data_IF_334888048655
#
_entry.id   IF_334888048655
#
_cell.length_a   1.000
_cell.length_b   1.000
_cell.length_c   1.000
_cell.angle_alpha   90.00
_cell.angle_beta   90.00
_cell.angle_gamma   90.00
#
_symmetry.space_group_name_H-M   'P 1'
#
loop_
_entity.id
_entity.type
_entity.pdbx_description
1 polymer ?
#
# COMPACT_ATOMS: atom_id res chain seq x y z
N UNK A 1 -40.33 -31.94 56.76
CA UNK A 1 -40.92 -30.64 57.55
C UNK A 1 -39.89 -30.27 58.39
N UNK A 2 -40.12 -29.05 58.74
CA UNK A 2 -39.52 -27.86 59.40
C UNK A 2 -37.95 -27.34 58.84
N UNK A 3 -38.26 -25.73 58.30
CA UNK A 3 -37.38 -24.92 58.46
C UNK A 3 -36.55 -24.60 60.04
N UNK A 4 -35.13 -24.64 60.09
CA UNK A 4 -34.89 -23.08 61.01
C UNK A 4 -33.78 -22.52 60.50
N UNK A 5 -33.90 -21.53 60.69
CA UNK A 5 -32.98 -20.01 60.01
C UNK A 5 -32.08 -20.04 61.52
N UNK A 6 -30.89 -20.09 61.84
CA UNK A 6 -30.38 -19.56 62.60
C UNK A 6 -28.87 -18.92 62.56
N UNK A 7 -29.54 -17.46 62.73
CA UNK A 7 -28.37 -16.31 62.22
C UNK A 7 -27.84 -16.25 63.36
N UNK A 8 -26.06 -16.01 63.87
CA UNK A 8 -25.20 -15.35 64.70
C UNK A 8 -24.15 -14.74 64.40
N UNK A 9 -24.81 -13.44 64.58
CA UNK A 9 -23.88 -12.45 64.47
C UNK A 9 -23.15 -12.48 65.68
N UNK A 10 -21.68 -12.89 65.51
CA UNK A 10 -20.75 -11.95 66.54
C UNK A 10 -19.64 -11.53 66.25
N UNK A 11 -19.75 -10.28 66.29
CA UNK A 11 -18.83 -8.88 66.08
C UNK A 11 -18.25 -8.67 67.69
N UNK A 12 -16.99 -8.97 67.62
CA UNK A 12 -16.30 -8.37 69.07
C UNK A 12 -14.63 -8.79 67.90
N UNK A 13 -14.28 -7.30 67.52
CA UNK A 13 -12.97 -6.45 68.27
C UNK A 13 -11.20 -6.93 68.13
N UNK A 14 -11.01 -6.14 67.52
CA UNK A 14 -9.67 -5.30 67.20
C UNK A 14 -8.85 -5.42 68.99
N UNK A 15 -7.77 -6.34 68.20
CA UNK A 15 -6.44 -5.69 69.27
C UNK A 15 -5.23 -5.52 67.93
N UNK A 16 -4.79 -4.38 68.02
CA UNK A 16 -3.85 -3.60 67.49
C UNK A 16 -2.40 -4.31 67.74
N UNK A 17 -1.54 -4.96 66.78
CA UNK A 17 -0.12 -4.45 66.90
C UNK A 17 0.20 -4.35 65.44
N UNK A 18 0.78 -3.13 65.55
CA UNK A 18 1.83 -2.71 64.32
C UNK A 18 3.00 -2.88 64.89
N UNK A 19 3.29 -3.90 63.64
CA UNK A 19 4.59 -3.93 63.48
C UNK A 19 4.92 -3.70 61.88
N UNK A 20 5.92 -2.86 61.48
CA UNK A 20 5.82 -2.30 60.13
C UNK A 20 6.72 -3.91 59.54
N UNK A 21 6.19 -4.77 58.73
CA UNK A 21 6.43 -5.46 57.58
C UNK A 21 6.48 -4.75 56.41
N UNK A 22 7.20 -4.90 55.46
CA UNK A 22 7.75 -4.45 54.18
C UNK A 22 6.80 -5.10 53.47
N UNK A 23 5.27 -4.26 53.04
CA UNK A 23 4.87 -5.13 51.76
C UNK A 23 6.22 -5.65 50.77
N UNK A 24 6.63 -6.50 50.70
CA UNK A 24 6.73 -7.53 49.57
C UNK A 24 5.26 -7.24 48.71
N UNK A 25 5.02 -6.26 47.61
CA UNK A 25 4.35 -6.70 46.58
C UNK A 25 4.76 -8.15 45.88
N UNK A 26 3.70 -8.82 45.91
CA UNK A 26 3.87 -10.18 45.35
C UNK A 26 3.83 -10.25 44.13
N UNK A 27 5.09 -10.16 43.38
CA UNK A 27 4.85 -10.23 42.00
C UNK A 27 3.97 -11.47 41.70
N UNK A 28 2.98 -11.70 41.15
CA UNK A 28 2.06 -12.49 40.57
C UNK A 28 3.05 -13.62 39.69
N UNK A 29 3.63 -15.09 40.35
CA UNK A 29 4.23 -15.22 39.45
C UNK A 29 3.79 -15.69 37.87
N UNK A 30 4.15 -15.35 37.08
CA UNK A 30 3.96 -15.28 35.73
C UNK A 30 3.69 -16.83 35.37
N UNK A 31 2.72 -17.28 34.68
CA UNK A 31 3.37 -18.78 34.56
C UNK A 31 4.27 -19.03 33.34
N UNK A 32 5.24 -20.13 33.90
CA UNK A 32 6.17 -19.73 33.35
C UNK A 32 5.93 -20.23 31.60
N UNK A 33 5.56 -19.53 30.97
CA UNK A 33 5.24 -19.70 29.25
C UNK A 33 6.47 -20.29 28.49
N UNK A 34 6.40 -20.68 27.38
CA UNK A 34 7.80 -21.56 26.67
C UNK A 34 7.99 -21.04 25.28
N UNK A 35 9.29 -20.48 24.82
CA UNK A 35 9.68 -20.34 23.86
C UNK A 35 9.16 -20.88 22.52
N UNK A 36 9.02 -20.93 21.43
CA UNK A 36 8.68 -21.68 20.29
C UNK A 36 10.30 -22.27 20.24
N UNK A 37 11.04 -21.30 20.14
CA UNK A 37 12.30 -22.38 19.92
C UNK A 37 13.47 -22.68 21.16
N UNK A 38 13.83 -23.81 21.56
CA UNK A 38 14.21 -23.95 23.01
C UNK A 38 15.60 -23.24 23.45
N UNK A 39 16.30 -22.96 22.25
CA UNK A 39 17.75 -22.02 22.24
C UNK A 39 17.70 -20.89 22.89
N UNK A 40 16.35 -20.50 22.69
CA UNK A 40 15.92 -18.80 23.01
C UNK A 40 16.26 -18.61 24.58
N UNK A 41 15.88 -19.79 25.31
CA UNK A 41 16.04 -19.72 26.98
C UNK A 41 17.41 -19.72 27.28
N UNK A 42 18.74 -20.31 26.14
CA UNK A 42 20.02 -20.00 26.35
C UNK A 42 20.47 -18.90 25.94
N UNK A 43 19.92 -18.28 24.91
CA UNK A 43 20.67 -16.81 24.30
C UNK A 43 20.11 -15.81 24.74
N UNK A 44 18.85 -15.52 25.85
CA UNK A 44 18.28 -14.53 26.27
C UNK A 44 19.46 -13.69 27.42
N UNK A 45 20.19 -14.42 28.08
CA UNK A 45 20.88 -13.28 29.17
C UNK A 45 21.93 -12.95 28.30
N UNK A 46 22.61 -13.85 27.33
CA UNK A 46 23.64 -13.09 26.26
C UNK A 46 22.97 -11.57 25.75
N UNK A 47 21.71 -11.56 25.08
CA UNK A 47 20.83 -11.07 24.34
C UNK A 47 20.48 -9.82 25.31
N UNK A 48 20.65 -9.55 26.79
CA UNK A 48 19.64 -8.94 27.53
C UNK A 48 20.94 -8.02 28.05
N UNK A 49 22.21 -8.84 28.31
CA UNK A 49 23.33 -8.51 28.68
C UNK A 49 23.81 -7.23 27.43
N UNK A 50 23.49 -7.92 26.49
CA UNK A 50 23.61 -6.70 25.17
C UNK A 50 23.33 -5.17 24.66
N UNK A 51 21.78 -5.49 25.05
CA UNK A 51 21.25 -4.45 25.64
C UNK A 51 21.14 -3.64 26.97
N UNK A 52 21.40 -4.24 27.76
CA UNK A 52 21.87 -3.54 28.73
C UNK A 52 23.13 -2.88 28.52
N UNK A 53 24.42 -2.89 28.11
CA UNK A 53 25.71 -2.70 28.09
C UNK A 53 25.40 -1.84 26.90
N UNK A 54 24.11 -1.58 26.13
CA UNK A 54 24.07 -0.44 25.23
C UNK A 54 22.80 0.57 25.80
N UNK A 55 22.45 0.88 27.48
CA UNK A 55 21.65 1.55 27.41
C UNK A 55 19.88 1.16 27.22
N UNK A 56 19.58 -0.13 26.94
CA UNK A 56 18.15 -0.15 26.42
C UNK A 56 17.55 -0.25 27.57
N UNK A 57 16.51 0.59 27.65
CA UNK A 57 15.39 0.40 29.09
C UNK A 57 14.09 -0.80 28.24
N UNK A 58 13.71 -1.47 28.95
CA UNK A 58 13.08 -2.42 29.21
C UNK A 58 11.27 -1.66 29.00
N UNK A 59 10.32 -1.97 28.25
CA UNK A 59 9.14 -0.84 28.64
C UNK A 59 8.17 -1.66 29.06
N UNK A 60 7.25 -1.27 29.78
CA UNK A 60 6.70 -1.68 30.77
C UNK A 60 5.36 -2.86 29.35
N UNK A 61 4.98 -3.87 30.00
CA UNK A 61 4.55 -4.24 28.85
C UNK A 61 3.23 -4.38 28.21
N UNK A 62 2.37 -3.10 28.61
CA UNK A 62 0.88 -2.41 28.37
C UNK A 62 1.69 -2.08 27.06
N UNK A 63 3.12 -0.80 27.14
CA UNK A 63 3.31 -0.08 26.47
C UNK A 63 4.39 -0.84 25.19
N UNK A 64 5.01 -1.94 25.35
CA UNK A 64 5.89 -2.71 24.47
C UNK A 64 4.32 -3.32 23.91
N UNK A 65 3.55 -4.52 24.12
CA UNK A 65 2.73 -4.89 23.14
C UNK A 65 1.73 -3.70 22.14
N UNK A 66 1.37 -2.79 23.00
CA UNK A 66 0.41 -1.62 22.02
C UNK A 66 1.62 -1.02 21.10
N UNK A 67 2.69 -0.96 21.09
CA UNK A 67 3.37 -0.69 19.94
C UNK A 67 3.74 -1.60 19.32
N UNK A 68 4.14 -3.32 19.73
CA UNK A 68 4.28 -4.14 18.58
C UNK A 68 2.82 -4.36 17.92
N UNK A 69 1.45 -4.47 18.54
CA UNK A 69 0.21 -4.72 17.60
C UNK A 69 0.30 -3.39 16.60
N UNK A 70 0.80 -2.12 17.43
CA UNK A 70 0.74 -0.95 16.13
C UNK A 70 1.78 -1.28 15.09
N UNK A 71 2.66 -1.41 15.32
CA UNK A 71 3.91 -2.13 13.84
C UNK A 71 3.88 -3.22 13.15
N UNK A 72 3.37 -4.39 13.88
CA UNK A 72 3.29 -5.53 13.20
C UNK A 72 1.29 -6.01 13.20
N UNK A 73 1.23 -5.87 13.71
CA UNK A 73 -0.78 -6.19 14.03
C UNK A 73 -0.78 -7.47 14.73
N UNK A 74 0.40 -7.70 15.37
CA UNK A 74 0.44 -8.91 16.21
C UNK A 74 0.26 -8.55 17.88
N UNK A 75 -0.76 -9.45 18.27
CA UNK A 75 -0.98 -9.71 19.96
C UNK A 75 0.08 -10.61 20.51
N UNK A 76 1.07 -10.36 21.38
CA UNK A 76 1.68 -11.28 22.07
C UNK A 76 1.07 -11.98 23.03
N UNK A 77 0.25 -11.28 23.69
CA UNK A 77 -0.22 -11.98 24.91
C UNK A 77 -1.29 -12.95 24.36
N UNK A 78 -1.59 -12.94 23.07
CA UNK A 78 -2.53 -14.10 22.42
C UNK A 78 -1.50 -15.93 22.40
N UNK A 79 -0.24 -15.61 22.13
CA UNK A 79 0.49 -16.58 22.14
C UNK A 79 0.92 -17.35 22.80
N UNK A 80 0.90 -19.14 23.03
CA UNK A 80 0.86 -19.97 24.03
C UNK A 80 2.33 -19.93 24.16
N UNK A 81 3.09 -19.45 23.69
CA UNK A 81 5.26 -18.70 23.80
C UNK A 81 5.47 -17.69 24.01
N UNK A 82 6.44 -17.59 24.65
CA UNK A 82 7.02 -16.74 24.83
C UNK A 82 7.46 -15.74 23.78
N UNK A 83 7.77 -16.18 22.51
CA UNK A 83 7.71 -15.45 21.85
C UNK A 83 7.04 -15.69 20.12
N UNK A 84 6.84 -14.72 19.53
CA UNK A 84 5.77 -14.85 18.64
C UNK A 84 6.77 -14.32 16.82
N UNK A 85 7.09 -15.48 15.93
CA UNK A 85 7.53 -15.26 15.30
C UNK A 85 6.78 -14.26 13.92
N UNK A 86 7.58 -13.40 13.09
CA UNK A 86 6.50 -12.57 12.19
C UNK A 86 7.88 -13.14 10.80
N UNK A 87 7.40 -14.18 10.15
CA UNK A 87 8.42 -15.19 9.14
C UNK A 87 8.36 -13.42 8.00
N UNK A 88 7.39 -13.05 7.61
CA UNK A 88 7.46 -12.42 6.48
C UNK A 88 8.49 -11.16 6.82
N UNK A 89 8.64 -10.77 8.26
CA UNK A 89 9.92 -10.02 8.54
C UNK A 89 11.07 -10.23 8.99
N UNK A 90 11.24 -11.78 9.22
CA UNK A 90 12.35 -12.34 9.76
C UNK A 90 12.63 -12.22 10.96
N UNK A 91 11.87 -11.41 11.53
CA UNK A 91 11.61 -11.44 13.39
C UNK A 91 11.06 -11.93 14.09
N UNK A 92 11.39 -12.15 15.76
CA UNK A 92 10.73 -12.24 16.54
C UNK A 92 10.88 -12.21 17.91
N UNK A 93 9.41 -11.54 18.00
CA UNK A 93 8.72 -10.46 19.19
C UNK A 93 9.06 -11.40 20.52
N UNK A 94 9.89 -10.88 21.45
CA UNK A 94 10.28 -11.48 22.94
C UNK A 94 9.15 -11.16 23.95
N UNK A 95 8.46 -11.88 24.66
CA UNK A 95 7.90 -11.61 25.91
C UNK A 95 8.76 -10.96 27.00
N UNK A 96 10.40 -10.78 26.44
CA UNK A 96 11.16 -9.92 27.58
C UNK A 96 11.10 -8.91 27.03
N UNK A 97 10.10 -8.33 26.21
CA UNK A 97 10.31 -6.67 25.45
C UNK A 97 11.24 -6.31 24.81
N UNK A 98 11.60 -7.14 24.24
CA UNK A 98 12.37 -6.84 22.67
C UNK A 98 11.85 -7.07 21.57
N UNK A 99 12.47 -6.90 20.07
CA UNK A 99 12.21 -7.52 18.97
C UNK A 99 13.09 -8.27 18.65
N UNK A 100 13.87 -9.38 18.84
CA UNK A 100 14.55 -10.53 18.10
C UNK A 100 14.75 -9.88 16.59
N UNK A 101 16.00 -9.55 16.12
CA UNK A 101 16.11 -9.18 14.90
C UNK A 101 17.03 -10.24 14.14
N UNK A 102 17.31 -11.60 14.42
CA UNK A 102 18.16 -12.57 13.95
C UNK A 102 17.36 -13.36 13.20
N UNK A 103 17.83 -13.25 11.75
CA UNK A 103 17.23 -14.60 11.15
C UNK A 103 18.24 -16.27 10.71
N UNK A 104 18.88 -15.67 11.96
CA UNK A 104 20.19 -17.16 11.46
C UNK A 104 19.54 -18.45 12.30
N UNK A 105 19.83 -19.97 11.64
CA UNK A 105 19.38 -20.83 12.24
C UNK A 105 20.02 -21.27 13.62
N UNK A 106 19.82 -21.26 14.95
CA UNK A 106 20.04 -21.33 15.99
C UNK A 106 21.13 -22.77 16.18
N UNK A 107 20.79 -23.45 15.72
CA UNK A 107 21.49 -24.86 15.40
C UNK A 107 21.92 -25.61 16.38
N UNK A 108 22.03 -26.58 16.35
CA UNK A 108 22.43 -27.77 17.35
C UNK A 108 23.81 -27.55 17.14
N UNK A 109 24.34 -27.64 18.49
CA UNK A 109 25.38 -26.90 18.99
C UNK A 109 26.64 -28.43 19.32
N UNK A 110 27.18 -28.92 18.24
CA UNK A 110 28.04 -30.33 18.07
C UNK A 110 28.85 -29.98 17.43
N UNK A 111 30.32 -30.03 18.41
CA UNK A 111 31.39 -30.05 18.14
C UNK A 111 32.10 -28.86 17.24
N UNK A 112 31.27 -27.88 16.77
CA UNK A 112 31.76 -26.99 15.49
C UNK A 112 31.37 -25.52 16.46
N UNK A 113 31.19 -25.44 17.83
CA UNK A 113 30.92 -23.90 19.16
C UNK A 113 30.01 -23.56 18.73
N UNK A 114 29.24 -22.19 19.16
CA UNK A 114 28.08 -22.16 19.36
C UNK A 114 28.51 -20.25 18.84
N UNK A 115 28.08 -20.84 17.57
CA UNK A 115 28.30 -19.26 16.69
C UNK A 115 27.25 -18.19 17.24
N UNK A 116 26.48 -18.25 17.34
CA UNK A 116 25.23 -17.38 17.88
C UNK A 116 25.90 -16.44 18.91
N UNK A 117 25.85 -17.52 20.13
CA UNK A 117 26.97 -16.27 21.41
C UNK A 117 27.96 -16.04 20.92
N UNK A 118 28.85 -16.57 20.03
CA UNK A 118 30.19 -15.98 19.71
C UNK A 118 29.55 -14.85 18.63
N UNK A 119 28.88 -14.47 18.05
CA UNK A 119 28.40 -12.97 17.46
C UNK A 119 27.78 -12.15 18.67
N UNK A 120 26.93 -12.63 19.81
CA UNK A 120 26.63 -11.79 20.50
C UNK A 120 27.39 -11.11 21.35
N UNK A 121 28.79 -11.83 22.09
CA UNK A 121 29.70 -11.64 22.69
C UNK A 121 30.83 -10.21 22.00
N UNK A 122 30.92 -10.36 20.35
CA UNK A 122 31.48 -9.06 19.71
C UNK A 122 30.49 -7.74 19.94
N UNK A 123 29.44 -7.65 20.65
CA UNK A 123 28.82 -6.38 20.80
C UNK A 123 28.50 -6.06 20.12
N UNK A 124 29.09 -4.29 19.72
CA UNK A 124 28.45 -3.42 18.58
C UNK A 124 29.64 -3.51 17.62
N UNK A 125 30.85 -4.47 17.41
CA UNK A 125 31.70 -4.67 16.50
C UNK A 125 31.29 -5.62 15.58
N UNK A 126 29.79 -6.17 15.56
CA UNK A 126 29.11 -7.34 14.66
C UNK A 126 27.62 -6.14 14.28
N UNK A 127 27.39 -6.75 12.78
CA UNK A 127 26.74 -5.69 12.65
C UNK A 127 25.41 -6.26 12.81
N UNK A 128 24.87 -7.66 12.70
CA UNK A 128 23.49 -7.65 13.61
C UNK A 128 23.11 -7.59 14.83
N UNK A 129 24.28 -7.41 15.75
CA UNK A 129 24.28 -6.71 17.06
C UNK A 129 23.74 -5.33 16.56
N UNK A 130 24.18 -4.28 15.39
CA UNK A 130 23.95 -3.14 15.62
C UNK A 130 22.47 -3.13 15.42
N UNK A 131 21.90 -3.78 14.67
CA UNK A 131 20.60 -4.29 14.14
C UNK A 131 19.54 -4.33 15.36
N UNK A 132 19.91 -4.72 16.13
CA UNK A 132 18.91 -5.85 17.15
C UNK A 132 19.06 -4.46 18.10
N UNK A 133 20.33 -3.94 18.39
CA UNK A 133 19.70 -2.82 19.35
C UNK A 133 19.55 -1.33 19.10
N UNK A 134 19.74 -1.37 17.80
CA UNK A 134 19.38 -0.16 17.06
C UNK A 134 17.42 -0.05 16.66
N UNK A 135 17.25 -1.31 15.99
CA UNK A 135 16.09 -1.12 15.80
C UNK A 135 14.94 -1.01 17.68
N UNK A 136 15.19 -2.12 18.36
CA UNK A 136 14.67 -1.87 19.19
C UNK A 136 14.74 -0.97 19.91
N UNK A 137 15.78 0.37 20.45
CA UNK A 137 16.03 1.78 21.02
C UNK A 137 15.53 2.71 19.99
N UNK A 138 15.12 2.61 19.08
CA UNK A 138 14.29 3.32 17.63
C UNK A 138 12.55 3.01 17.84
N UNK A 139 12.16 1.80 17.83
CA UNK A 139 10.99 1.04 17.64
C UNK A 139 10.25 1.61 19.05
N UNK A 140 11.10 1.48 20.33
CA UNK A 140 10.24 1.51 21.69
C UNK A 140 10.58 3.17 22.12
N UNK A 141 11.42 3.88 21.80
CA UNK A 141 12.01 4.88 22.30
C UNK A 141 12.77 5.90 21.14
N UNK A 142 12.69 5.91 20.29
CA UNK A 142 12.56 7.21 19.60
C UNK A 142 13.87 7.75 19.76
N UNK A 143 14.77 7.27 19.75
CA UNK A 143 16.39 7.24 20.29
C UNK A 143 16.91 7.81 19.26
N UNK A 144 17.31 9.38 19.55
CA UNK A 144 17.81 10.35 18.89
C UNK A 144 19.22 9.92 18.76
N UNK A 145 19.90 9.80 19.56
CA UNK A 145 21.31 9.36 19.02
C UNK A 145 21.76 8.20 18.08
N UNK A 146 20.77 6.88 18.59
CA UNK A 146 20.85 5.91 17.66
C UNK A 146 20.39 6.52 15.73
N UNK A 147 19.24 6.96 15.90
CA UNK A 147 18.81 7.53 14.31
C UNK A 147 19.74 8.26 14.00
N UNK A 148 20.62 9.16 14.43
CA UNK A 148 21.78 9.93 14.02
C UNK A 148 23.00 9.08 13.38
N UNK A 149 23.09 8.02 13.82
CA UNK A 149 24.03 7.18 13.67
C UNK A 149 23.45 6.16 12.27
N UNK A 150 22.26 6.13 11.84
CA UNK A 150 21.83 5.27 10.89
C UNK A 150 21.10 6.00 9.48
N UNK A 151 20.98 7.46 9.96
CA UNK A 151 20.23 8.25 8.46
C UNK A 151 20.91 7.74 7.49
N UNK A 152 21.95 7.81 7.25
CA UNK A 152 22.32 7.52 5.91
C UNK A 152 22.51 6.16 5.08
N UNK A 153 22.09 4.91 6.18
CA UNK A 153 21.85 3.41 5.95
C UNK A 153 20.66 3.37 5.55
N UNK A 154 20.56 2.94 3.73
CA UNK A 154 19.48 2.54 3.64
C UNK A 154 19.09 2.20 4.15
N UNK A 155 19.29 0.64 4.09
CA UNK A 155 18.74 -1.10 4.16
C UNK A 155 18.20 -0.51 5.98
N UNK A 156 18.89 -0.24 6.87
CA UNK A 156 18.02 0.06 8.06
C UNK A 156 17.12 1.28 8.03
N UNK A 157 17.01 1.93 7.19
CA UNK A 157 15.94 2.86 7.01
C UNK A 157 14.60 2.31 6.32
N UNK A 158 15.02 1.27 5.93
CA UNK A 158 14.12 0.64 4.57
C UNK A 158 13.27 -0.38 5.86
N UNK A 159 14.27 -1.20 6.70
CA UNK A 159 13.67 -1.68 7.57
C UNK A 159 12.49 -1.25 9.03
N UNK A 160 13.08 -0.28 9.16
CA UNK A 160 12.33 0.90 10.00
C UNK A 160 10.85 1.20 9.73
N UNK A 161 11.04 2.11 8.63
CA UNK A 161 10.46 3.03 7.80
C UNK A 161 9.39 2.54 7.36
N UNK A 162 9.62 0.71 6.50
CA UNK A 162 8.97 0.60 5.25
C UNK A 162 8.39 -0.49 6.25
N UNK A 163 9.21 -1.68 6.27
CA UNK A 163 8.81 -2.99 7.28
C UNK A 163 8.23 -3.02 8.12
N UNK A 164 8.42 -2.59 9.01
CA UNK A 164 8.24 -1.98 10.50
C UNK A 164 7.06 -1.19 10.83
N UNK A 165 6.38 -0.43 9.72
CA UNK A 165 5.63 0.61 10.11
C UNK A 165 6.14 1.63 11.04
N UNK A 166 7.45 2.03 10.80
CA UNK A 166 7.71 3.45 12.09
C UNK A 166 7.40 4.48 11.19
N UNK A 167 6.87 5.54 10.97
CA UNK A 167 6.29 6.41 10.50
C UNK A 167 6.14 7.88 11.49
N UNK A 168 6.39 7.39 12.79
CA UNK A 168 6.06 8.56 13.59
C UNK A 168 7.36 9.79 13.65
N UNK A 169 8.71 9.32 13.08
CA UNK A 169 9.66 9.86 12.76
C UNK A 169 10.11 10.59 11.58
N UNK A 170 9.93 12.39 12.01
CA UNK A 170 10.26 12.79 10.46
C UNK A 170 11.33 12.58 9.84
N UNK A 171 12.60 12.78 10.56
CA UNK A 171 13.86 12.84 9.86
C UNK A 171 14.34 11.00 8.96
N UNK A 172 13.52 10.44 10.65
CA UNK A 172 13.59 8.60 9.48
C UNK A 172 12.85 8.74 8.12
N UNK A 173 11.58 9.06 7.84
CA UNK A 173 11.03 9.30 6.85
C UNK A 173 11.04 10.13 5.65
N UNK A 174 11.62 11.14 6.15
CA UNK A 174 12.27 11.97 4.92
C UNK A 174 13.77 11.18 4.21
N UNK A 175 14.65 10.69 5.00
CA UNK A 175 15.72 10.64 4.28
C UNK A 175 15.35 9.00 4.01
N UNK A 176 14.49 7.88 4.10
CA UNK A 176 13.94 6.84 3.37
C UNK A 176 12.91 7.43 2.05
N UNK A 177 12.37 8.32 2.22
CA UNK A 177 11.28 8.89 0.95
C UNK A 177 12.68 9.54 -0.15
N UNK A 178 13.31 10.08 0.56
CA UNK A 178 15.02 10.24 -0.58
C UNK A 178 14.99 9.65 -1.38
N UNK A 179 15.20 7.85 -0.78
CA UNK A 179 15.87 7.30 -1.50
C UNK A 179 15.31 6.52 -2.33
N UNK A 180 13.43 6.83 -2.11
CA UNK A 180 13.05 5.99 -3.47
C UNK A 180 12.95 7.13 -4.60
N UNK A 181 13.43 6.29 -5.45
CA UNK A 181 14.17 6.58 -6.86
C UNK A 181 13.16 5.93 -8.16
N UNK A 182 13.48 4.77 -8.48
CA UNK A 182 12.71 3.87 -9.71
C UNK A 182 11.99 2.54 -8.72
N UNK A 183 10.76 2.58 -8.99
CA UNK A 183 10.20 1.25 -8.73
C UNK A 183 10.70 -0.16 -9.03
N UNK A 184 11.57 -0.51 -9.67
CA UNK A 184 12.41 -1.45 -10.15
C UNK A 184 13.40 -1.99 -9.60
N UNK A 185 14.11 -0.73 -8.41
CA UNK A 185 14.89 -0.50 -7.44
C UNK A 185 14.29 -1.79 -6.40
N UNK A 186 13.29 -1.97 -6.01
CA UNK A 186 12.46 -2.92 -4.89
C UNK A 186 11.48 -3.94 -5.21
N UNK A 187 11.65 -5.02 -4.43
CA UNK A 187 10.75 -5.88 -4.74
C UNK A 187 9.62 -5.98 -4.85
N UNK A 188 8.30 -7.03 -4.58
CA UNK A 188 7.35 -6.67 -4.74
C UNK A 188 6.86 -6.70 -2.97
N UNK A 189 7.77 -7.73 -2.20
CA UNK A 189 7.36 -7.23 -0.58
C UNK A 189 7.21 -5.66 0.07
N UNK A 190 8.75 -4.82 -0.51
CA UNK A 190 8.24 -3.27 -0.39
C UNK A 190 7.29 -2.79 -0.69
N UNK A 191 7.05 -2.94 -2.42
CA UNK A 191 5.78 -2.46 -2.29
C UNK A 191 4.65 -2.55 -1.60
N UNK A 192 4.61 -3.74 -1.37
CA UNK A 192 3.65 -3.83 -0.49
C UNK A 192 3.22 -3.45 0.93
N UNK A 193 4.28 -3.13 1.68
CA UNK A 193 5.19 -2.33 2.97
C UNK A 193 5.06 -1.26 2.57
N UNK A 194 5.31 -0.63 1.91
CA UNK A 194 5.03 0.67 1.56
C UNK A 194 3.03 1.39 1.02
N UNK A 195 2.58 0.21 0.46
CA UNK A 195 1.15 0.65 -0.05
C UNK A 195 0.19 0.35 1.65
N UNK A 196 0.63 -0.83 2.17
CA UNK A 196 -0.70 -1.10 3.40
C UNK A 196 0.47 -1.02 5.08
N UNK A 197 -0.09 -1.10 5.87
CA UNK A 197 0.46 -1.22 7.17
C UNK A 197 -0.12 -2.87 7.65
N UNK A 198 1.12 -3.35 7.95
CA UNK A 198 0.81 -4.90 8.88
C UNK A 198 0.01 -4.87 9.13
N UNK A 199 -0.39 -3.98 10.85
CA UNK A 199 -1.86 -3.84 11.63
C UNK A 199 -2.89 -3.97 10.40
N UNK A 200 -3.43 -5.11 10.07
CA UNK A 200 -4.78 -5.25 9.60
C UNK A 200 -5.89 -4.65 10.20
N UNK A 201 -5.88 -4.62 11.36
CA UNK A 201 -7.13 -4.61 12.35
C UNK A 201 -7.42 -2.84 12.38
N UNK A 202 -6.40 -2.11 12.03
CA UNK A 202 -6.41 -0.46 11.90
C UNK A 202 -7.30 -0.37 11.04
N UNK A 203 -8.27 1.35 11.36
CA UNK A 203 -9.26 1.78 10.84
C UNK A 203 -8.71 1.96 9.14
N UNK A 204 -7.40 2.86 9.28
CA UNK A 204 -7.05 3.27 8.00
C UNK A 204 -5.84 1.80 7.96
N UNK A 205 -6.11 1.12 6.46
CA UNK A 205 -4.57 0.08 6.27
C UNK A 205 -3.73 0.43 5.41
N UNK A 206 -4.13 1.78 4.70
CA UNK A 206 -3.88 2.38 3.54
C UNK A 206 -2.65 3.34 4.14
N UNK A 207 -1.49 3.28 3.95
CA UNK A 207 -0.27 4.50 3.97
C UNK A 207 -0.86 5.64 3.05
N UNK A 208 -1.89 5.98 3.81
CA UNK A 208 -2.00 7.25 2.76
C UNK A 208 -1.03 8.35 2.64
N UNK A 209 -0.90 8.80 4.01
CA UNK A 209 0.49 9.88 4.57
C UNK A 209 1.42 9.79 3.60
N UNK A 210 2.55 8.16 3.97
CA UNK A 210 3.61 8.07 3.12
C UNK A 210 3.45 8.07 1.42
N UNK A 211 2.23 7.43 1.10
CA UNK A 211 2.07 7.69 -0.59
C UNK A 211 1.92 9.02 -1.35
N UNK A 212 1.39 10.29 -0.41
CA UNK A 212 1.22 11.08 -0.81
C UNK A 212 2.56 12.01 -0.32
N UNK A 213 3.51 11.61 0.77
CA UNK A 213 4.65 12.48 0.90
C UNK A 213 5.38 12.04 -0.61
N UNK A 214 5.64 10.59 -0.93
CA UNK A 214 6.55 10.16 -1.75
C UNK A 214 5.88 10.88 -3.22
N UNK A 215 4.69 10.71 -3.57
CA UNK A 215 3.98 11.69 -4.47
C UNK A 215 4.53 12.89 -5.23
N UNK A 216 4.65 13.65 -3.47
CA UNK A 216 4.98 15.41 -3.65
C UNK A 216 6.38 15.18 -4.27
N UNK A 217 7.13 14.33 -4.23
CA UNK A 217 9.00 14.66 -4.47
C UNK A 217 8.95 13.65 -6.03
N UNK A 218 8.17 12.90 -5.81
CA UNK A 218 8.54 11.85 -7.05
C UNK A 218 6.87 11.35 -7.28
N UNK A 219 6.13 12.09 -8.47
CA UNK A 219 4.65 11.36 -8.69
C UNK A 219 5.49 10.06 -9.93
N UNK A 220 5.81 10.39 -10.63
CA UNK A 220 6.35 9.05 -11.24
C UNK A 220 6.58 7.91 -10.87
N UNK A 221 7.12 7.44 -10.10
CA UNK A 221 7.16 6.49 -8.59
C UNK A 221 5.93 5.62 -8.18
N UNK A 222 4.72 6.55 -8.01
CA UNK A 222 3.48 6.01 -8.00
C UNK A 222 2.94 5.98 -8.96
N UNK A 223 2.89 6.62 -10.05
CA UNK A 223 2.21 6.16 -11.47
C UNK A 223 2.86 4.83 -11.26
N UNK A 224 3.77 4.40 -11.40
CA UNK A 224 4.64 3.47 -11.62
C UNK A 224 3.56 2.14 -10.52
N UNK A 225 3.87 2.78 -9.68
CA UNK A 225 3.23 1.91 -8.38
C UNK A 225 1.88 1.52 -8.58
N UNK A 226 1.32 2.43 -9.38
CA UNK A 226 0.08 1.97 -9.85
C UNK A 226 -0.33 0.95 -10.71
N UNK A 227 0.65 1.04 -12.19
CA UNK A 227 0.72 -0.08 -12.46
C UNK A 227 0.77 -1.50 -12.19
N UNK A 228 2.12 -1.47 -11.40
CA UNK A 228 2.31 -2.61 -10.71
C UNK A 228 1.03 -3.12 -9.78
N UNK A 229 0.84 -2.50 -8.91
CA UNK A 229 -0.41 -2.92 -8.21
C UNK A 229 -1.67 -3.18 -9.27
N UNK A 230 -1.91 -2.64 -10.21
CA UNK A 230 -2.88 -3.00 -11.13
C UNK A 230 -2.72 -5.05 -11.64
N UNK A 231 -1.25 -4.68 -11.90
CA UNK A 231 -0.21 -5.69 -13.01
C UNK A 231 -0.67 -7.21 -11.92
N UNK A 232 -0.06 -6.78 -10.41
CA UNK A 232 -0.48 -7.69 -9.32
C UNK A 232 -1.88 -8.55 -8.83
N UNK A 233 -2.80 -7.81 -9.64
CA UNK A 233 -4.22 -8.31 -9.24
C UNK A 233 -4.68 -9.30 -8.89
N UNK A 234 -4.29 -9.97 -9.51
CA UNK A 234 -4.32 -11.60 -9.82
C UNK A 234 -3.54 -12.55 -8.43
N UNK A 235 -2.20 -11.86 -8.52
CA UNK A 235 -1.21 -12.58 -7.44
C UNK A 235 -1.62 -12.17 -5.76
N UNK A 236 -2.46 -11.17 -5.74
CA UNK A 236 -2.76 -10.50 -4.18
C UNK A 236 -3.74 -11.16 -3.56
N UNK A 237 -4.97 -11.41 -5.04
CA UNK A 237 -6.43 -11.43 -4.80
C UNK A 237 -6.63 -12.15 -3.31
N UNK A 238 -6.01 -13.51 -2.70
CA UNK A 238 -6.14 -14.53 -1.84
C UNK A 238 -5.59 -13.53 -0.13
N UNK A 239 -5.03 -12.46 -0.30
CA UNK A 239 -4.36 -11.61 0.38
C UNK A 239 -5.10 -10.63 1.00
N UNK A 240 -5.74 -9.99 0.25
CA UNK A 240 -6.12 -8.32 0.33
C UNK A 240 -7.85 -8.62 -0.20
N UNK A 241 -8.52 -7.24 -0.22
CA UNK A 241 -10.17 -7.43 -0.33
C UNK A 241 -10.07 -7.02 -2.03
N UNK A 242 -10.92 -6.97 -2.64
CA UNK A 242 -11.19 -6.47 -3.76
C UNK A 242 -11.44 -4.65 -3.29
N UNK A 243 -12.17 -4.74 -2.38
CA UNK A 243 -12.26 -3.42 -1.78
C UNK A 243 -10.98 -2.49 -1.06
N UNK A 244 -10.14 -3.01 -1.11
CA UNK A 244 -8.76 -3.23 -0.76
C UNK A 244 -7.95 -1.82 -1.30
N UNK A 245 -8.02 -3.54 -2.53
CA UNK A 245 -7.55 -3.27 -3.64
C UNK A 245 -7.67 -2.10 -4.40
N UNK A 246 -9.12 -2.10 -4.80
CA UNK A 246 -9.64 -0.61 -5.85
C UNK A 246 -9.62 0.59 -4.70
N UNK A 247 -9.74 0.67 -3.35
CA UNK A 247 -9.48 1.99 -2.67
C UNK A 247 -8.36 2.05 -2.50
N UNK A 248 -7.00 1.03 -2.90
CA UNK A 248 -5.66 1.58 -2.83
C UNK A 248 -5.21 1.93 -4.39
N UNK A 249 -5.47 1.44 -5.24
CA UNK A 249 -5.01 1.62 -7.00
C UNK A 249 -5.76 3.31 -6.62
N UNK A 250 -7.31 2.91 -6.74
CA UNK A 250 -7.94 4.58 -6.37
C UNK A 250 -7.04 5.81 -6.04
N UNK A 251 -6.72 5.37 -4.64
CA UNK A 251 -6.19 6.40 -3.81
C UNK A 251 -4.42 7.21 -4.42
N UNK A 252 -3.90 5.75 -5.01
CA UNK A 252 -2.13 6.25 -5.53
C UNK A 252 -2.46 6.89 -7.16
N UNK A 253 -3.93 6.74 -7.61
CA UNK A 253 -4.46 7.74 -8.81
C UNK A 253 -4.99 8.97 -8.17
N UNK A 254 -5.58 8.96 -7.34
CA UNK A 254 -6.28 10.49 -6.69
C UNK A 254 -4.99 11.34 -6.95
N UNK A 255 -4.11 10.81 -5.67
CA UNK A 255 -2.77 11.86 -5.39
C UNK A 255 -1.99 11.98 -6.34
N UNK A 256 -2.14 11.25 -7.50
CA UNK A 256 -1.27 12.18 -8.92
C UNK A 256 -2.08 12.88 -10.17
N UNK A 257 -2.99 12.14 -9.94
CA UNK A 257 -4.18 12.97 -10.77
C UNK A 257 -4.14 14.59 -10.10
N UNK A 258 -4.02 14.71 -8.88
CA UNK A 258 -4.44 15.85 -7.94
C UNK A 258 -3.18 16.87 -8.45
N UNK A 259 -1.99 16.17 -8.09
CA UNK A 259 -0.45 17.04 -8.27
C UNK A 259 -0.53 17.55 -9.64
N UNK A 260 -0.96 16.85 -11.08
CA UNK A 260 -0.76 17.56 -12.43
C UNK A 260 -2.04 18.16 -12.56
N UNK A 261 -3.05 18.55 -11.81
CA UNK A 261 -4.58 18.81 -12.30
C UNK A 261 -4.25 20.05 -12.64
N UNK A 262 -3.25 20.77 -13.07
CA UNK A 262 -2.99 21.70 -13.55
C UNK A 262 -2.14 21.88 -14.71
N UNK A 263 -2.16 20.66 -15.52
CA UNK A 263 -1.52 20.20 -16.90
C UNK A 263 -2.98 19.95 -17.88
N UNK A 264 -2.24 20.74 -19.39
CA UNK A 264 -3.20 20.27 -20.23
C UNK A 264 -3.11 18.59 -20.07
N UNK A 265 -4.66 18.14 -20.75
CA UNK A 265 -4.85 16.91 -20.55
C UNK A 265 -4.13 15.98 -21.65
N UNK A 266 -3.08 16.99 -22.75
CA UNK A 266 -2.47 15.94 -23.51
C UNK A 266 -1.37 16.08 -23.16
N UNK A 267 -0.75 16.56 -22.11
CA UNK A 267 0.78 16.16 -21.39
C UNK A 267 0.37 15.88 -19.77
N UNK A 268 -0.75 15.48 -19.73
CA UNK A 268 -0.66 15.13 -17.83
C UNK A 268 -0.73 13.75 -18.50
N UNK A 269 0.42 12.96 -17.75
CA UNK A 269 0.85 12.01 -17.22
C UNK A 269 -0.16 10.98 -16.82
N UNK A 270 -0.45 11.55 -14.98
CA UNK A 270 -1.46 10.75 -14.70
C UNK A 270 -2.94 10.55 -15.25
N UNK A 271 -3.45 11.02 -15.65
CA UNK A 271 -4.06 11.45 -16.72
C UNK A 271 -3.98 9.75 -18.06
N UNK A 272 -3.62 10.31 -18.73
CA UNK A 272 -2.83 9.28 -19.28
C UNK A 272 -3.05 8.00 -19.05
N UNK A 273 -2.10 7.66 -17.35
CA UNK A 273 -1.94 6.64 -17.09
C UNK A 273 -3.24 5.75 -16.18
N UNK A 274 -4.29 7.00 -16.06
CA UNK A 274 -5.72 6.30 -15.86
C UNK A 274 -6.72 5.38 -16.69
N UNK A 275 -5.60 6.53 -18.17
CA UNK A 275 -6.87 5.97 -19.04
C UNK A 275 -6.15 4.77 -19.83
N UNK A 276 -5.11 4.66 -19.67
CA UNK A 276 -4.33 3.04 -20.36
C UNK A 276 -4.97 1.99 -19.30
N UNK A 277 -5.16 2.36 -17.95
CA UNK A 277 -5.80 1.26 -16.70
C UNK A 277 -7.18 0.70 -17.52
N UNK A 278 -7.82 2.02 -17.91
CA UNK A 278 -9.52 2.07 -17.88
C UNK A 278 -9.55 0.86 -19.48
N UNK A 279 -8.81 1.55 -20.70
CA UNK A 279 -8.33 0.55 -21.71
C UNK A 279 -8.20 -1.33 -21.67
N UNK A 280 -7.50 -1.42 -20.98
CA UNK A 280 -6.50 -2.79 -20.10
C UNK A 280 -7.89 -3.65 -19.24
N UNK A 281 -8.82 -2.93 -18.49
CA UNK A 281 -9.63 -3.02 -17.60
C UNK A 281 -10.82 -2.20 -17.50
N UNK A 282 -12.07 -1.89 -18.59
CA UNK A 282 -13.25 -1.66 -18.97
C UNK A 282 -14.11 -1.26 -17.17
N UNK A 283 -13.78 -2.62 -17.24
CA UNK A 283 -14.86 -2.85 -15.59
C UNK A 283 -14.49 -1.72 -14.54
N UNK A 284 -12.86 -1.69 -14.54
CA UNK A 284 -12.27 -0.27 -13.39
C UNK A 284 -12.67 0.69 -13.41
N UNK A 285 -13.21 1.21 -14.38
CA UNK A 285 -13.99 2.58 -14.08
C UNK A 285 -15.27 2.55 -13.47
N UNK A 286 -15.72 1.50 -13.82
CA UNK A 286 -16.99 1.55 -12.68
C UNK A 286 -17.01 1.28 -11.11
N UNK A 287 -15.70 0.25 -11.09
CA UNK A 287 -15.17 -0.41 -9.53
C UNK A 287 -14.51 1.08 -9.17
N UNK A 288 -14.02 1.98 -9.98
CA UNK A 288 -13.18 3.44 -9.36
C UNK A 288 -14.31 4.46 -8.48
N UNK A 289 -16.24 4.29 -9.58
CA UNK A 289 -16.76 5.15 -8.67
C UNK A 289 -17.47 4.79 -7.37
N UNK A 290 -17.20 3.77 -7.66
CA UNK A 290 -17.69 3.04 -5.43
C UNK A 290 -16.89 4.23 -4.69
N UNK A 291 -15.99 4.85 -4.92
CA UNK A 291 -15.25 5.41 -4.16
C UNK A 291 -15.38 6.83 -4.63
N UNK A 292 -15.37 7.98 -3.09
CA UNK A 292 -14.98 9.16 -3.51
C UNK A 292 -13.82 9.58 -3.57
N UNK A 293 -13.47 9.43 -5.32
CA UNK A 293 -11.89 10.06 -5.99
C UNK A 293 -12.56 11.57 -6.49
N UNK A 294 -12.64 12.56 -6.28
CA UNK A 294 -12.82 13.45 -6.88
C UNK A 294 -11.93 14.18 -8.23
N UNK A 295 -10.72 13.77 -7.91
CA UNK A 295 -9.98 13.32 -9.68
C UNK A 295 -10.29 12.47 -10.54
N UNK A 296 -10.16 11.60 -9.54
CA UNK A 296 -10.89 10.81 -10.83
C UNK A 296 -12.34 10.54 -11.45
N UNK A 297 -12.94 10.89 -10.66
CA UNK A 297 -14.36 11.58 -11.56
C UNK A 297 -14.78 12.43 -12.09
N UNK A 298 -13.50 13.75 -12.03
CA UNK A 298 -13.39 14.94 -13.41
C UNK A 298 -12.92 14.26 -14.53
N UNK A 299 -11.84 13.69 -13.75
CA UNK A 299 -10.91 12.79 -15.28
C UNK A 299 -11.89 11.73 -16.16
N UNK A 300 -12.75 11.10 -15.28
CA UNK A 300 -13.70 10.08 -15.83
C UNK A 300 -14.38 10.28 -16.18
N UNK A 301 -15.16 11.99 -16.53
CA UNK A 301 -15.76 12.26 -16.86
C UNK A 301 -15.14 13.10 -18.44
N UNK A 302 -14.18 13.59 -18.28
CA UNK A 302 -13.66 13.84 -19.88
C UNK A 302 -12.84 12.46 -20.76
N UNK A 303 -12.37 11.26 -20.08
CA UNK A 303 -12.52 10.04 -20.68
C UNK A 303 -13.68 9.59 -21.83
N UNK A 304 -14.78 9.66 -20.86
CA UNK A 304 -16.28 9.44 -20.92
C UNK A 304 -16.59 10.09 -22.41
N UNK A 305 -16.37 11.47 -22.14
CA UNK A 305 -16.74 12.62 -23.85
C UNK A 305 -15.89 12.49 -25.05
N UNK A 306 -14.96 12.32 -24.79
CA UNK A 306 -13.38 11.55 -25.73
C UNK A 306 -13.95 10.49 -26.40
N UNK A 307 -14.29 9.01 -25.62
CA UNK A 307 -14.78 8.05 -25.99
C UNK A 307 -16.28 8.46 -26.59
N UNK A 308 -16.95 8.99 -26.08
CA UNK A 308 -18.41 9.08 -26.95
C UNK A 308 -18.15 9.79 -28.65
N UNK A 309 -17.25 10.70 -28.44
CA UNK A 309 -16.59 11.20 -29.48
C UNK A 309 -16.27 10.56 -30.51
N UNK A 310 -15.01 9.74 -30.43
CA UNK A 310 -14.21 8.60 -31.11
C UNK A 310 -15.63 7.73 -31.94
N UNK A 311 -16.39 7.37 -31.03
CA UNK A 311 -17.64 6.43 -31.11
C UNK A 311 -18.62 6.95 -32.27
N UNK A 312 -18.59 7.86 -31.88
CA UNK A 312 -19.42 8.98 -32.99
C UNK A 312 -18.79 8.97 -34.80
N UNK A 313 -17.57 8.70 -34.45
CA UNK A 313 -16.67 9.43 -36.20
C UNK A 313 -17.17 7.64 -36.52
N UNK A 314 -18.32 8.13 -37.58
CA UNK A 314 -18.62 6.51 -38.83
C UNK A 314 -17.92 7.07 -39.84
N UNK A 315 -17.15 5.92 -40.31
CA UNK A 315 -16.48 5.95 -41.71
C UNK A 315 -17.34 5.39 -42.75
N UNK A 316 -17.35 5.91 -43.67
CA UNK A 316 -18.46 4.80 -45.47
C UNK A 316 -17.49 5.31 -46.25
N UNK A 317 -17.63 4.04 -46.82
CA UNK A 317 -16.88 3.49 -48.67
C UNK A 317 -17.79 4.22 -49.70
N UNK A 318 -17.51 5.06 -50.37
CA UNK A 318 -18.63 5.65 -51.73
C UNK A 318 -18.64 4.59 -52.74
N UNK A 319 -20.01 3.94 -52.95
CA UNK A 319 -20.39 2.68 -53.69
C UNK A 319 -21.15 3.06 -54.85
N UNK A 320 -20.97 3.82 -55.43
CA UNK A 320 -21.35 4.13 -57.10
C UNK A 320 -21.23 3.46 -58.31
N UNK A 321 -22.61 3.30 -58.85
CA UNK A 321 -22.30 2.39 -59.90
C UNK A 321 -21.59 3.38 -61.54
N UNK A 322 -21.65 4.55 -61.26
CA UNK A 322 -21.05 5.77 -62.52
C UNK A 322 -19.67 5.71 -62.06
N UNK A 323 -19.38 5.14 -61.14
CA UNK A 323 -17.72 4.99 -60.79
C UNK A 323 -17.43 6.02 -59.87
N UNK A 324 -18.19 7.13 -59.57
CA UNK A 324 -17.69 8.33 -58.53
C UNK A 324 -19.48 9.09 -58.34
N UNK A 325 -19.63 9.67 -57.06
CA UNK A 325 -20.40 10.37 -56.69
C UNK A 325 -20.48 11.76 -56.60
N UNK A 326 -21.46 13.00 -56.29
CA UNK A 326 -21.14 13.92 -56.06
C UNK A 326 -21.43 14.35 -54.84
N UNK A 327 -20.56 15.65 -54.40
CA UNK A 327 -20.77 15.92 -52.72
C UNK A 327 -21.32 16.98 -53.25
N UNK A 328 -22.92 17.24 -52.42
CA UNK A 328 -23.52 18.50 -52.89
C UNK A 328 -23.40 19.44 -51.41
N UNK A 329 -23.51 20.75 -51.66
CA UNK A 329 -23.75 21.67 -50.60
C UNK A 329 -25.23 21.60 -49.97
N UNK A 330 -25.80 20.95 -50.05
CA UNK A 330 -27.57 21.12 -49.29
C UNK A 330 -28.00 19.54 -49.57
N UNK A 331 -28.53 19.02 -48.51
CA UNK A 331 -29.68 17.57 -48.92
C UNK A 331 -30.40 17.86 -50.05
N UNK A 332 -30.07 18.14 -51.70
CA UNK A 332 -31.13 17.93 -52.78
C UNK A 332 -30.29 17.67 -53.88
N UNK A 333 -30.61 16.69 -55.04
CA UNK A 333 -30.06 16.57 -55.98
C UNK A 333 -29.90 17.26 -56.83
N UNK A 334 -30.32 18.78 -56.22
CA UNK A 334 -30.28 20.06 -57.71
C UNK A 334 -29.13 20.90 -56.87
N UNK A 335 -28.65 20.75 -56.01
CA UNK A 335 -27.81 21.89 -55.05
C UNK A 335 -26.46 21.80 -55.78
N UNK A 336 -25.84 22.71 -55.66
CA UNK A 336 -24.36 22.62 -56.28
C UNK A 336 -23.26 21.63 -55.60
N UNK A 337 -22.91 21.11 -56.58
CA UNK A 337 -21.71 20.00 -56.60
C UNK A 337 -20.50 20.65 -56.40
N UNK A 338 -20.11 20.58 -54.74
CA UNK A 338 -18.59 20.90 -54.30
C UNK A 338 -17.48 19.99 -54.41
N UNK A 339 -17.86 18.67 -55.10
CA UNK A 339 -16.25 17.75 -55.20
C UNK A 339 -16.98 16.71 -55.74
N UNK A 340 -16.20 15.82 -56.68
CA UNK A 340 -16.67 14.35 -56.83
C UNK A 340 -15.51 13.58 -56.15
N UNK A 341 -16.34 12.77 -55.80
CA UNK A 341 -15.74 11.58 -55.14
C UNK A 341 -16.22 10.02 -56.24
N UNK A 342 -14.74 9.60 -55.99
CA UNK A 342 -14.60 8.30 -56.46
C UNK A 342 -15.09 7.05 -55.79
N UNK A 343 -15.60 6.04 -56.64
CA UNK A 343 -16.51 4.89 -55.70
C UNK A 343 -15.17 4.50 -55.27
N UNK A 344 -15.21 3.72 -54.18
CA UNK A 344 -13.97 3.41 -53.39
C UNK A 344 -13.64 4.33 -52.39
N UNK A 345 -13.58 5.33 -52.89
CA UNK A 345 -13.21 6.48 -51.48
C UNK A 345 -13.56 6.63 -50.42
N UNK A 346 -13.08 6.41 -49.35
CA UNK A 346 -13.41 6.63 -47.73
C UNK A 346 -13.91 8.42 -47.46
N UNK A 347 -14.80 7.91 -46.84
CA UNK A 347 -15.73 9.41 -46.06
C UNK A 347 -15.66 9.50 -44.98
N UNK A 348 -15.78 10.45 -43.76
CA UNK A 348 -16.03 10.59 -42.81
C UNK A 348 -17.66 10.97 -42.67
N UNK A 349 -18.53 10.43 -42.14
CA UNK A 349 -20.28 10.56 -41.52
C UNK A 349 -20.14 11.45 -40.63
N UNK A 350 -20.70 12.93 -40.76
CA UNK A 350 -20.94 13.74 -39.46
C UNK A 350 -22.44 13.46 -39.11
N UNK A 351 -23.22 13.36 -40.25
CA UNK A 351 -24.54 13.70 -39.44
C UNK A 351 -25.23 11.74 -40.77
N UNK A 352 -26.20 11.04 -40.37
CA UNK A 352 -26.76 10.22 -40.90
C UNK A 352 -28.12 10.17 -40.82
N UNK A 353 -28.54 11.27 -40.24
CA UNK A 353 -30.03 11.32 -40.41
C UNK A 353 -31.01 11.62 -41.61
N UNK A 354 -31.45 10.46 -42.31
CA UNK A 354 -32.50 10.95 -43.35
C UNK A 354 -31.82 10.71 -44.15
N UNK A 355 -32.47 11.16 -45.81
CA UNK A 355 -31.38 10.60 -47.06
C UNK A 355 -30.07 10.56 -47.58
N UNK A 356 -30.15 12.30 -46.91
CA UNK A 356 -28.31 13.22 -47.23
C UNK A 356 -27.92 13.44 -46.13
N UNK A 357 -26.55 12.12 -46.21
CA UNK A 357 -25.83 12.28 -45.28
C UNK A 357 -24.59 13.13 -44.95
N UNK A 358 -24.30 13.98 -44.24
CA UNK A 358 -23.59 14.87 -44.49
C UNK A 358 -22.00 14.32 -43.93
N UNK A 359 -21.41 14.58 -45.03
CA UNK A 359 -20.10 13.45 -45.06
C UNK A 359 -18.60 14.60 -44.77
N UNK A 360 -17.40 14.14 -44.47
CA UNK A 360 -16.05 15.30 -44.90
C UNK A 360 -15.34 14.12 -45.61
N UNK A 361 -14.65 14.55 -46.79
CA UNK A 361 -13.85 14.01 -47.45
C UNK A 361 -12.55 13.91 -47.38
N UNK A 362 -11.93 12.94 -47.40
CA UNK A 362 -10.18 12.68 -47.34
C UNK A 362 -9.39 14.22 -47.43
N UNK A 363 -9.69 15.06 -48.45
CA UNK A 363 -9.63 16.70 -48.55
C UNK A 363 -10.00 17.63 -48.01
N UNK A 364 -10.65 17.10 -46.99
CA UNK A 364 -11.44 17.94 -45.61
C UNK A 364 -12.66 18.64 -46.44
N UNK A 365 -13.02 19.00 -47.11
CA UNK A 365 -14.09 19.70 -47.83
C UNK A 365 -15.64 18.49 -47.60
N UNK A 366 -17.10 19.29 -46.39
CA UNK A 366 -17.65 18.96 -46.04
C UNK A 366 -19.16 19.48 -46.87
N UNK A 367 -19.81 18.06 -46.96
CA UNK A 367 -21.02 18.17 -48.03
C UNK A 367 -22.19 16.93 -47.78
N UNK A 368 -23.20 16.91 -48.63
CA UNK A 368 -23.98 16.15 -48.31
C UNK A 368 -23.99 15.04 -49.61
N UNK A 369 -24.09 13.61 -49.33
CA UNK A 369 -24.09 12.38 -49.97
C UNK A 369 -25.23 11.69 -49.97
N UNK A 370 -26.01 11.37 -50.88
CA UNK A 370 -27.26 10.38 -50.70
C UNK A 370 -26.80 8.57 -50.20
N UNK A 371 -27.48 8.57 -49.18
CA UNK A 371 -26.91 7.37 -48.45
C UNK A 371 -27.15 5.91 -49.11
N UNK A 372 -27.45 5.99 -50.29
CA UNK A 372 -27.34 4.45 -51.11
C UNK A 372 -26.23 4.57 -51.93
N UNK A 373 -25.14 5.80 -52.36
CA UNK A 373 -24.08 5.39 -52.44
C UNK A 373 -22.80 5.43 -51.71
N UNK A 374 -23.80 5.33 -50.18
CA UNK A 374 -22.26 5.23 -49.40
C UNK A 374 -22.58 3.95 -48.41
N UNK A 375 -21.57 3.06 -48.52
CA UNK A 375 -21.71 2.06 -47.60
C UNK A 375 -20.68 1.81 -46.33
N UNK A 376 -21.83 1.90 -45.25
CA UNK A 376 -21.26 1.99 -43.77
C UNK A 376 -19.69 1.12 -43.38
N UNK A 377 -19.02 1.13 -42.96
CA UNK A 377 -17.81 -0.23 -42.61
C UNK A 377 -17.97 -0.80 -41.18
#
# INVERSE_FOLDING_TARGET
MKKIIILIIVTSLIISCNSKTKKEEMESSKPTKLYQDKLYERYIPLMNKLLNDNNYKYPNHEDFRNKVINYFGVDIDTSDYNDVDIPNLAIAISSERFIDTYSLDRGNIDGAGDAFSEILKEGTGNEFNKDFIYYNKILFYDDIQTISKIINDTDRLENIVIYFDYEKNDLLNKNTINKIKNIDDFNDEFKFHLLWYNNKSKSEIIRKKMISDIAGKNSDFIIDLSYFLFKKKTDIKNSISDKLFYETLGYLLEVVLKIHDDEDTETNMAYRALNNLYEDDSNLLNKLQDFNFPMIQKYTKIYRAIKSEEQSISFGIINDQDGYTNLRKERSSDSEVIQKINTGDSVEILDNSGDWWLVQTKEGKKGYVYKTKIKIE
#
